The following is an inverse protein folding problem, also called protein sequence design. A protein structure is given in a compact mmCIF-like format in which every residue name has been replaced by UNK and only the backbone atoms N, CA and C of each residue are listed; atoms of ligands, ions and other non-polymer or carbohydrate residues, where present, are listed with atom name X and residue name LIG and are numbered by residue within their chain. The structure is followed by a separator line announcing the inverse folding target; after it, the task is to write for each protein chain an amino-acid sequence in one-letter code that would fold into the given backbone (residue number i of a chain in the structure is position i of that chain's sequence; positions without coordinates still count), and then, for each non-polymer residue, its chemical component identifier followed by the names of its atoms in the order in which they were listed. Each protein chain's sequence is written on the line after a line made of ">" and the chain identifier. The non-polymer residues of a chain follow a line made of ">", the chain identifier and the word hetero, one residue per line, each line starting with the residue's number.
data_IF_917783385406
#
_entry.id   IF_917783385406
#
_cell.length_a   1.000
_cell.length_b   1.000
_cell.length_c   1.000
_cell.angle_alpha   90.00
_cell.angle_beta   90.00
_cell.angle_gamma   90.00
#
_symmetry.space_group_name_H-M   'P 1'
#
loop_
_entity.id
_entity.type
_entity.pdbx_description
1 polymer ?
#
# COMPACT_ATOMS: atom_id res chain seq x y z
N UNK A 1 -13.64 45.33 20.33
CA UNK A 1 -12.82 45.47 19.36
C UNK A 1 -11.80 44.75 19.82
N UNK A 2 -10.70 44.52 20.80
CA UNK A 2 -9.76 44.18 20.86
C UNK A 2 -9.44 42.85 20.17
N UNK A 3 -10.56 41.68 20.75
CA UNK A 3 -10.61 40.06 20.35
C UNK A 3 -10.70 40.21 19.16
N UNK A 4 -11.57 40.66 18.37
CA UNK A 4 -11.89 40.63 16.58
C UNK A 4 -10.38 40.65 16.15
N UNK A 5 -9.65 41.78 15.91
CA UNK A 5 -8.36 42.00 15.50
C UNK A 5 -6.93 41.52 15.84
N UNK A 6 -7.22 40.62 17.19
CA UNK A 6 -6.57 39.72 17.40
C UNK A 6 -6.16 38.30 16.53
N UNK A 7 -7.37 37.48 16.77
CA UNK A 7 -7.92 37.03 16.31
C UNK A 7 -8.07 36.39 14.38
N UNK A 8 -8.07 37.80 13.46
CA UNK A 8 -7.93 38.09 12.55
C UNK A 8 -6.00 38.05 12.19
N UNK A 9 -5.41 38.59 12.84
CA UNK A 9 -3.96 38.26 12.85
C UNK A 9 -3.46 37.09 13.16
N UNK A 10 -4.12 36.15 14.18
CA UNK A 10 -3.52 34.62 14.16
C UNK A 10 -3.81 33.59 12.85
N UNK A 11 -5.00 34.05 12.53
CA UNK A 11 -5.81 33.72 11.25
C UNK A 11 -4.71 33.80 10.26
N UNK A 12 -4.22 34.76 9.85
CA UNK A 12 -3.10 35.48 8.51
C UNK A 12 -2.15 34.62 8.72
N UNK A 13 -1.95 34.55 10.35
CA UNK A 13 -0.63 33.96 10.62
C UNK A 13 -0.33 32.73 10.28
N UNK A 14 -1.32 31.88 10.81
CA UNK A 14 -1.38 30.66 10.46
C UNK A 14 -1.88 30.14 8.59
N UNK A 15 -2.21 30.98 8.35
CA UNK A 15 -2.44 30.78 6.38
C UNK A 15 -1.16 31.25 5.65
N UNK A 16 -0.06 31.90 6.19
CA UNK A 16 0.83 32.28 5.96
C UNK A 16 1.87 31.38 5.71
N UNK A 17 2.35 30.36 7.52
CA UNK A 17 3.04 29.54 8.00
C UNK A 17 2.74 27.92 6.68
N UNK A 18 0.84 28.03 6.48
CA UNK A 18 0.96 27.02 5.80
C UNK A 18 1.00 26.80 4.45
N UNK A 19 1.10 28.32 3.56
CA UNK A 19 1.50 28.20 2.67
C UNK A 19 3.01 28.51 2.46
N UNK A 20 3.61 28.50 2.91
CA UNK A 20 5.52 28.69 3.10
C UNK A 20 5.82 26.99 3.68
N UNK A 21 5.00 26.52 3.90
CA UNK A 21 5.11 25.17 4.49
C UNK A 21 4.85 23.88 3.24
N UNK A 22 3.87 24.43 3.02
CA UNK A 22 3.27 23.90 1.95
C UNK A 22 4.53 23.52 0.19
N UNK A 23 4.85 24.75 0.47
CA UNK A 23 5.79 25.65 -1.02
C UNK A 23 7.31 24.89 -0.73
N UNK A 24 7.52 24.88 0.49
CA UNK A 24 8.67 24.43 0.80
C UNK A 24 8.55 23.12 0.53
N UNK A 25 7.67 21.99 1.35
CA UNK A 25 7.54 20.47 0.80
C UNK A 25 7.38 20.07 -0.02
N UNK A 26 6.75 20.63 -1.34
CA UNK A 26 6.55 20.77 -2.44
C UNK A 26 7.75 20.77 -3.27
N UNK A 27 8.58 21.64 -3.68
CA UNK A 27 9.85 22.10 -3.93
C UNK A 27 10.71 21.56 -3.16
N UNK A 28 10.83 20.94 -2.29
CA UNK A 28 11.66 19.35 -1.59
C UNK A 28 11.54 18.24 -2.37
N UNK A 29 10.72 17.77 -2.23
CA UNK A 29 9.57 16.30 -2.63
C UNK A 29 9.51 16.19 -4.12
N UNK A 30 10.04 17.22 -5.01
CA UNK A 30 9.70 17.42 -6.41
C UNK A 30 8.22 17.45 -6.86
N UNK A 31 7.10 17.77 -6.02
CA UNK A 31 5.87 17.82 -6.25
C UNK A 31 5.18 18.96 -6.96
N UNK A 32 4.13 19.08 -7.52
CA UNK A 32 3.27 20.22 -7.81
C UNK A 32 2.52 20.28 -6.24
N UNK A 33 1.94 21.67 -6.39
CA UNK A 33 1.62 22.32 -5.19
C UNK A 33 0.46 21.83 -4.77
N UNK A 34 -0.34 21.05 -5.98
CA UNK A 34 -1.66 20.76 -6.25
C UNK A 34 -1.69 18.89 -5.04
N UNK A 35 -0.71 18.78 -5.46
CA UNK A 35 -0.14 17.47 -4.77
C UNK A 35 0.08 17.56 -3.61
N UNK A 36 0.91 18.55 -3.01
CA UNK A 36 1.00 19.01 -1.95
C UNK A 36 -0.13 19.27 -1.01
N UNK A 37 -0.82 19.94 -1.81
CA UNK A 37 -1.99 20.05 -1.11
C UNK A 37 -2.67 18.91 -0.61
N UNK A 38 -2.94 17.92 -2.14
CA UNK A 38 -3.83 17.10 -1.24
C UNK A 38 -3.45 16.13 -0.31
N UNK A 39 -2.02 16.09 0.12
CA UNK A 39 -1.04 15.47 0.98
C UNK A 39 -1.12 15.88 2.29
N UNK A 40 -1.64 17.10 2.47
CA UNK A 40 -1.19 18.28 3.31
C UNK A 40 -2.67 17.89 4.05
N UNK A 41 -3.85 17.95 3.34
CA UNK A 41 -5.29 17.87 3.82
C UNK A 41 -5.54 16.65 3.89
N UNK A 42 -5.15 15.67 3.47
CA UNK A 42 -5.12 13.99 3.89
C UNK A 42 -4.43 13.80 5.19
N UNK A 43 -3.15 14.31 5.31
CA UNK A 43 -2.62 14.34 7.11
C UNK A 43 -2.94 15.35 7.43
N UNK A 44 -4.14 15.88 7.30
CA UNK A 44 -4.40 17.13 8.29
C UNK A 44 -3.34 17.75 9.31
N UNK A 45 -2.79 18.22 8.28
CA UNK A 45 -1.23 18.90 8.46
C UNK A 45 -1.90 20.64 8.57
N UNK A 46 -2.78 21.03 7.78
CA UNK A 46 -3.21 22.56 8.25
C UNK A 46 -3.70 22.97 9.82
N UNK A 47 -4.37 21.39 10.08
CA UNK A 47 -5.29 21.73 11.63
C UNK A 47 -3.80 21.57 12.62
N UNK A 48 -3.03 20.46 12.21
CA UNK A 48 -1.79 20.64 12.86
C UNK A 48 -0.86 21.74 13.14
N UNK A 49 -0.37 22.33 11.85
CA UNK A 49 0.03 23.78 11.86
C UNK A 49 -0.78 24.89 12.88
N UNK A 50 -1.89 24.75 12.90
CA UNK A 50 -2.80 25.65 13.66
C UNK A 50 -3.17 25.39 15.08
N UNK A 51 -3.09 24.36 15.36
CA UNK A 51 -3.46 23.86 17.20
C UNK A 51 -1.72 23.96 17.60
N UNK A 52 -0.50 24.10 16.73
CA UNK A 52 0.75 24.06 17.34
C UNK A 52 1.31 26.19 16.47
N UNK A 53 0.35 26.73 16.42
CA UNK A 53 0.68 28.20 15.72
C UNK A 53 1.27 29.05 16.96
N UNK A 54 0.75 29.12 18.43
CA UNK A 54 1.67 29.93 19.58
C UNK A 54 2.77 29.43 19.35
N UNK A 55 3.30 28.18 19.39
CA UNK A 55 4.94 27.72 19.69
C UNK A 55 5.20 27.96 18.08
N UNK A 56 4.64 27.77 17.06
CA UNK A 56 5.60 27.68 15.78
C UNK A 56 5.57 29.20 15.63
N UNK A 57 4.67 30.19 15.82
CA UNK A 57 5.07 31.38 15.42
C UNK A 57 6.43 31.93 16.13
N UNK A 58 6.50 31.70 17.21
CA UNK A 58 8.08 32.27 17.88
C UNK A 58 9.29 31.54 17.43
N UNK A 59 8.82 30.26 16.30
CA UNK A 59 10.24 30.10 16.40
C UNK A 59 10.95 30.43 14.46
N UNK A 60 11.87 30.41 14.01
CA UNK A 60 12.48 30.46 12.94
C UNK A 60 11.18 29.32 11.72
N UNK A 61 10.74 30.28 10.64
CA UNK A 61 9.81 29.08 9.46
C UNK A 61 11.19 27.89 9.71
N UNK A 62 12.20 27.53 9.34
CA UNK A 62 12.90 25.84 9.81
C UNK A 62 12.49 25.01 10.30
N UNK A 63 11.48 25.60 11.59
CA UNK A 63 11.39 24.82 12.81
C UNK A 63 9.73 24.14 12.09
N UNK A 64 8.95 25.23 11.68
CA UNK A 64 7.98 25.14 10.87
C UNK A 64 8.33 23.83 9.78
N UNK A 65 8.73 24.17 9.07
CA UNK A 65 9.42 22.84 7.79
C UNK A 65 10.06 21.59 8.30
N UNK A 66 10.37 21.65 9.72
CA UNK A 66 10.99 20.59 10.02
C UNK A 66 9.75 19.72 10.91
N UNK A 67 8.91 20.24 11.63
CA UNK A 67 7.69 20.00 12.06
C UNK A 67 6.69 19.29 11.42
N UNK A 68 6.38 19.85 9.70
CA UNK A 68 6.06 19.61 8.47
C UNK A 68 6.78 18.32 8.35
N UNK A 69 7.45 17.62 7.91
CA UNK A 69 9.08 16.98 7.82
C UNK A 69 8.38 15.75 8.50
N UNK A 70 8.41 16.06 10.05
CA UNK A 70 7.77 14.83 11.16
C UNK A 70 6.58 14.31 10.94
N UNK A 71 5.81 15.22 10.72
CA UNK A 71 4.27 14.75 10.00
C UNK A 71 4.21 13.42 9.43
N UNK A 72 4.90 14.31 8.09
CA UNK A 72 4.83 13.53 7.09
C UNK A 72 5.06 11.88 6.90
N UNK A 73 6.83 12.16 8.06
CA UNK A 73 7.67 11.22 8.02
C UNK A 73 6.74 9.86 8.74
N UNK A 74 5.59 10.12 9.95
CA UNK A 74 4.71 9.42 10.50
C UNK A 74 3.79 8.76 9.95
N UNK A 75 3.56 9.69 8.39
CA UNK A 75 2.49 8.96 7.81
C UNK A 75 3.16 7.89 6.91
N UNK A 76 4.59 7.52 6.44
CA UNK A 76 4.90 6.51 6.65
C UNK A 76 4.76 5.02 6.76
N UNK A 77 3.75 4.24 6.52
CA UNK A 77 4.05 2.97 6.77
C UNK A 77 4.50 1.80 6.83
N UNK A 78 5.36 1.41 7.80
CA UNK A 78 6.57 0.22 7.03
C UNK A 78 5.61 -1.51 7.51
N UNK A 79 5.70 -2.25 6.38
CA UNK A 79 5.65 -3.60 6.50
C UNK A 79 6.43 -4.22 6.40
N UNK A 80 6.61 -5.46 7.21
CA UNK A 80 7.49 -6.46 6.96
C UNK A 80 6.71 -7.33 6.16
N UNK A 81 7.16 -7.58 5.03
CA UNK A 81 7.04 -8.80 3.81
C UNK A 81 7.77 -10.08 4.18
N UNK A 82 7.29 -10.99 2.94
CA UNK A 82 7.59 -12.09 3.07
C UNK A 82 7.52 -12.56 1.37
N UNK A 83 7.87 -13.54 0.60
CA UNK A 83 7.78 -14.14 -0.30
C UNK A 83 8.39 -15.21 -0.62
N UNK A 84 7.82 -16.48 -0.83
CA UNK A 84 8.52 -17.65 -1.37
C UNK A 84 8.52 -17.86 -2.85
N UNK A 85 9.74 -18.49 -2.68
CA UNK A 85 10.38 -19.30 -4.00
C UNK A 85 10.45 -20.44 -4.00
N UNK A 86 10.72 -21.13 -5.31
CA UNK A 86 11.55 -22.17 -5.93
C UNK A 86 12.92 -21.67 -6.54
N UNK A 87 12.91 -20.48 -6.67
CA UNK A 87 14.06 -20.16 -7.41
C UNK A 87 15.21 -19.23 -7.08
N UNK A 88 16.00 -18.67 -6.59
CA UNK A 88 16.85 -18.09 -5.93
C UNK A 88 16.82 -16.67 -7.03
N UNK A 89 16.68 -15.53 -6.59
CA UNK A 89 17.03 -14.05 -7.71
C UNK A 89 17.44 -13.21 -6.78
N UNK A 90 18.29 -12.41 -7.51
CA UNK A 90 18.77 -11.19 -6.88
C UNK A 90 17.99 -9.57 -7.30
N UNK A 91 17.32 -10.04 -8.56
CA UNK A 91 16.13 -8.86 -8.94
C UNK A 91 14.73 -9.31 -9.07
N UNK A 92 13.81 -8.79 -8.83
CA UNK A 92 12.73 -8.79 -9.03
C UNK A 92 11.86 -8.33 -10.96
N UNK A 93 11.54 -8.95 -11.42
CA UNK A 93 11.34 -9.09 -12.37
C UNK A 93 9.36 -9.42 -12.66
N UNK A 94 8.93 -8.11 -12.45
CA UNK A 94 7.36 -8.33 -12.86
C UNK A 94 6.76 -8.97 -14.04
N UNK A 95 7.56 -9.06 -14.93
CA UNK A 95 7.64 -10.18 -16.25
C UNK A 95 7.07 -11.27 -16.12
N UNK A 96 7.98 -11.75 -15.13
CA UNK A 96 8.18 -13.22 -14.60
C UNK A 96 6.74 -14.13 -13.76
N UNK A 97 5.85 -13.02 -13.81
CA UNK A 97 4.86 -13.10 -12.98
C UNK A 97 3.73 -14.20 -13.66
N UNK A 98 3.23 -15.21 -13.03
CA UNK A 98 1.81 -15.64 -14.30
C UNK A 98 0.55 -14.76 -14.24
N UNK A 99 0.17 -14.27 -15.60
CA UNK A 99 -1.42 -13.66 -15.77
C UNK A 99 -2.16 -14.83 -14.81
N UNK A 100 -3.33 -13.93 -14.69
CA UNK A 100 -4.85 -14.30 -14.20
C UNK A 100 -4.30 -14.71 -12.90
N UNK A 101 -3.94 -13.81 -12.02
CA UNK A 101 -3.46 -13.74 -11.06
C UNK A 101 -4.84 -13.03 -10.13
N UNK A 102 -5.03 -12.82 -8.81
CA UNK A 102 -6.02 -12.06 -8.39
C UNK A 102 -6.41 -10.52 -8.29
N UNK A 103 -4.71 -9.75 -8.25
CA UNK A 103 -4.83 -8.37 -8.33
C UNK A 103 -4.07 -8.53 -9.74
N UNK A 104 -3.84 -9.48 -10.82
CA UNK A 104 -3.10 -9.26 -12.11
C UNK A 104 -1.87 -9.73 -11.67
N UNK A 105 -0.76 -9.47 -13.06
CA UNK A 105 0.14 -9.21 -13.03
C UNK A 105 1.22 -8.52 -12.12
N UNK A 106 2.15 -9.18 -11.44
CA UNK A 106 3.15 -8.74 -10.11
C UNK A 106 3.64 -9.07 -9.61
N UNK A 107 3.99 -8.71 -8.58
CA UNK A 107 5.43 -9.36 -7.41
C UNK A 107 4.53 -9.70 -6.57
N UNK A 108 4.36 -10.60 -5.68
CA UNK A 108 3.03 -11.03 -4.24
C UNK A 108 4.17 -11.41 -3.25
N UNK A 109 4.16 -11.01 -2.08
CA UNK A 109 3.96 -11.22 -0.93
C UNK A 109 2.98 -11.55 -0.12
N UNK A 110 3.54 -11.74 1.53
CA UNK A 110 2.65 -11.81 2.12
C UNK A 110 3.00 -11.44 3.45
N UNK A 111 2.57 -11.07 4.69
CA UNK A 111 2.79 -10.33 5.83
C UNK A 111 2.63 -11.46 6.75
N UNK A 112 3.05 -13.03 6.51
CA UNK A 112 2.63 -14.21 7.21
C UNK A 112 3.87 -14.80 6.92
N UNK A 113 5.27 -14.91 7.25
CA UNK A 113 6.57 -15.66 7.11
C UNK A 113 5.85 -17.26 6.82
N UNK A 114 5.00 -17.80 8.03
CA UNK A 114 4.88 -18.93 7.23
C UNK A 114 4.03 -19.57 5.86
N UNK A 115 3.37 -18.74 5.36
CA UNK A 115 2.62 -18.62 4.47
C UNK A 115 3.38 -18.45 3.49
N UNK A 116 4.37 -17.47 3.16
CA UNK A 116 5.93 -18.03 2.48
C UNK A 116 6.83 -19.31 2.50
N UNK A 117 6.85 -19.59 3.53
CA UNK A 117 7.52 -20.76 4.02
C UNK A 117 6.67 -21.80 3.33
N UNK A 118 5.72 -21.72 3.61
CA UNK A 118 4.29 -23.16 2.47
C UNK A 118 4.29 -23.22 1.53
N UNK A 119 4.46 -21.84 0.60
CA UNK A 119 4.55 -21.45 -0.42
C UNK A 119 5.73 -21.71 -1.36
N UNK A 120 7.04 -21.42 -0.62
CA UNK A 120 8.44 -22.10 -1.17
C UNK A 120 7.83 -23.71 -1.27
N UNK A 121 7.60 -24.34 -0.56
CA UNK A 121 7.67 -25.54 -0.61
C UNK A 121 6.37 -26.58 -1.41
N UNK A 122 4.94 -25.45 -1.80
CA UNK A 122 4.29 -26.34 -2.89
C UNK A 122 5.04 -25.71 -4.08
N UNK A 123 5.91 -24.64 -4.18
CA UNK A 123 6.38 -24.88 -5.22
C UNK A 123 7.69 -25.54 -5.49
N UNK A 124 8.25 -25.90 -4.74
CA UNK A 124 9.34 -27.13 -4.93
C UNK A 124 8.80 -28.17 -5.02
N UNK A 125 7.47 -28.65 -4.32
CA UNK A 125 6.89 -29.99 -4.45
C UNK A 125 6.13 -29.95 -5.82
N UNK A 126 6.10 -28.81 -6.37
CA UNK A 126 5.44 -28.93 -8.05
C UNK A 126 6.19 -28.98 -9.20
N UNK A 127 7.36 -28.12 -9.14
CA UNK A 127 8.59 -28.35 -10.17
C UNK A 127 9.51 -29.46 -9.68
N UNK A 128 9.66 -30.17 -8.84
CA UNK A 128 10.71 -30.77 -8.18
C UNK A 128 12.37 -30.63 -8.66
N UNK A 129 12.35 -28.87 -8.84
CA UNK A 129 13.59 -27.95 -9.04
C UNK A 129 13.66 -27.16 -8.51
N UNK A 130 15.15 -26.78 -8.27
CA UNK A 130 15.36 -25.28 -7.36
C UNK A 130 15.56 -25.42 -6.06
N UNK A 131 14.91 -24.32 -5.09
CA UNK A 131 15.38 -24.68 -3.75
C UNK A 131 13.68 -24.51 -2.83
N UNK A 132 14.24 -23.96 -1.73
CA UNK A 132 12.84 -23.46 -0.94
C UNK A 132 13.24 -22.08 -0.34
N UNK A 133 13.00 -20.80 -1.38
CA UNK A 133 13.63 -20.10 -0.40
C UNK A 133 12.09 -18.71 0.04
N UNK A 134 12.95 -18.12 0.95
CA UNK A 134 12.12 -17.45 1.90
C UNK A 134 12.55 -15.76 1.91
N UNK A 135 12.04 -14.67 1.05
CA UNK A 135 12.46 -13.32 1.26
C UNK A 135 11.69 -12.76 1.98
N UNK A 136 12.70 -11.65 2.79
CA UNK A 136 12.44 -10.85 3.67
C UNK A 136 12.30 -9.33 3.23
N UNK A 137 11.43 -8.39 3.11
CA UNK A 137 11.39 -7.18 2.44
C UNK A 137 10.85 -6.36 3.67
N UNK A 138 11.03 -5.03 3.10
CA UNK A 138 10.72 -4.05 4.19
C UNK A 138 10.25 -3.03 3.43
N UNK A 139 8.60 -2.95 3.16
CA UNK A 139 7.86 -2.08 2.59
C UNK A 139 7.48 -0.26 3.04
N UNK A 140 8.07 0.25 2.29
CA UNK A 140 7.93 1.67 2.69
C UNK A 140 6.57 2.17 2.13
N UNK A 141 5.24 2.28 2.77
CA UNK A 141 4.50 2.97 1.72
C UNK A 141 4.59 4.22 2.22
N UNK A 142 4.33 5.06 0.53
CA UNK A 142 4.09 6.45 0.86
C UNK A 142 3.49 7.25 0.00
N UNK A 143 3.15 8.25 -0.09
CA UNK A 143 1.79 9.07 -0.67
C UNK A 143 1.47 9.28 -2.33
N UNK A 144 3.40 8.76 -2.93
CA UNK A 144 3.44 8.91 -4.25
C UNK A 144 3.16 7.78 -4.77
N UNK A 145 2.93 7.03 -4.22
CA UNK A 145 1.93 5.43 -4.75
C UNK A 145 0.69 5.45 -4.41
N UNK A 146 -0.03 4.27 -5.68
CA UNK A 146 -1.13 4.82 -5.50
C UNK A 146 -1.24 2.76 -5.37
N UNK A 147 -2.16 2.99 -4.00
CA UNK A 147 -2.46 2.17 -3.14
C UNK A 147 -3.92 1.67 -3.44
N UNK A 148 -4.13 0.40 -3.39
CA UNK A 148 -5.58 -0.10 -2.92
C UNK A 148 -5.79 -1.04 -2.28
N UNK A 149 -6.42 -0.93 -1.28
CA UNK A 149 -7.01 -1.25 0.13
C UNK A 149 -8.14 -2.15 -0.20
N UNK A 150 -8.61 -3.40 -0.12
CA UNK A 150 -9.52 -4.06 -0.05
C UNK A 150 -9.56 -4.64 1.51
N UNK A 151 -10.35 -4.44 2.25
CA UNK A 151 -10.58 -4.53 3.69
C UNK A 151 -11.18 -6.02 3.81
N UNK A 152 -11.64 -6.44 3.10
CA UNK A 152 -13.12 -7.53 3.40
C UNK A 152 -12.79 -8.24 2.18
N UNK A 153 -13.30 -9.38 2.14
CA UNK A 153 -13.85 -10.46 1.38
C UNK A 153 -15.06 -9.54 0.83
N UNK A 154 -15.20 -8.42 -0.20
CA UNK A 154 -16.95 -8.19 -0.25
C UNK A 154 -16.89 -8.06 -1.70
N UNK A 155 -17.28 -7.49 -2.33
CA UNK A 155 -18.43 -7.71 -3.95
C UNK A 155 -17.11 -6.21 -4.96
N UNK A 156 -16.32 -5.73 -4.38
CA UNK A 156 -15.57 -5.25 -4.87
C UNK A 156 -14.50 -5.96 -4.79
N UNK A 157 -14.09 -6.31 -4.02
CA UNK A 157 -12.99 -7.52 -3.82
C UNK A 157 -13.33 -8.79 -5.18
N UNK A 158 -13.77 -9.31 -4.84
CA UNK A 158 -14.74 -10.19 -6.15
C UNK A 158 -14.53 -9.89 -7.46
N UNK A 159 -15.75 -8.85 -7.40
CA UNK A 159 -14.94 -7.81 -9.49
C UNK A 159 -13.90 -8.13 -9.58
N UNK A 160 -12.98 -7.04 -8.86
CA UNK A 160 -11.23 -6.89 -9.17
C UNK A 160 -11.42 -7.79 -8.90
N UNK A 161 -11.20 -9.37 -8.33
CA UNK A 161 -10.53 -10.38 -9.13
C UNK A 161 -10.79 -10.98 -10.08
N UNK A 162 -12.32 -11.02 -10.76
CA UNK A 162 -12.75 -11.22 -12.14
C UNK A 162 -12.48 -10.59 -12.60
N UNK A 163 -12.18 -9.34 -12.73
CA UNK A 163 -11.48 -9.10 -14.06
C UNK A 163 -10.22 -9.53 -14.33
N UNK A 164 -9.48 -9.02 -13.55
CA UNK A 164 -7.70 -9.54 -13.23
C UNK A 164 -8.13 -11.23 -14.13
N UNK A 165 -8.34 -12.08 -13.32
CA UNK A 165 -8.38 -13.37 -13.91
C UNK A 165 -9.28 -13.55 -15.27
N UNK A 166 -9.96 -12.88 -15.41
CA UNK A 166 -10.70 -13.37 -16.93
C UNK A 166 -9.75 -12.88 -17.88
N UNK A 167 -9.70 -11.65 -17.83
CA UNK A 167 -9.21 -10.65 -18.67
C UNK A 167 -7.36 -10.95 -18.68
N UNK A 168 -6.88 -11.79 -17.62
CA UNK A 168 -5.00 -11.53 -17.77
C UNK A 168 -4.47 -10.29 -17.68
N UNK A 169 -3.45 -10.01 -17.49
CA UNK A 169 -2.17 -8.92 -17.58
C UNK A 169 -2.73 -8.44 -16.45
N UNK A 170 -2.82 -7.18 -16.69
CA UNK A 170 -3.43 -5.97 -15.11
C UNK A 170 -4.30 -5.29 -15.87
N UNK A 171 -5.42 -4.95 -14.89
CA UNK A 171 -6.84 -4.70 -15.01
C UNK A 171 -7.40 -3.27 -14.37
N UNK A 172 -6.15 -2.63 -13.84
CA UNK A 172 -6.07 -1.39 -13.26
C UNK A 172 -4.84 -0.48 -13.39
N UNK A 173 -4.48 0.65 -12.39
CA UNK A 173 -3.71 0.88 -12.93
C UNK A 173 -2.81 1.69 -11.35
N UNK A 174 -3.18 1.23 -10.52
CA UNK A 174 -2.31 1.05 -9.07
C UNK A 174 -1.09 0.47 -9.02
N UNK A 175 -0.43 0.83 -7.92
CA UNK A 175 1.11 0.77 -7.83
C UNK A 175 1.14 -0.64 -6.92
N UNK A 176 0.48 -0.54 -6.34
CA UNK A 176 0.48 -1.68 -5.12
C UNK A 176 -1.03 -1.75 -5.16
N UNK A 177 -1.46 -3.42 -4.59
CA UNK A 177 -2.76 -3.65 -3.84
C UNK A 177 -2.36 -4.72 -2.92
N UNK A 178 -3.49 -4.67 -1.77
CA UNK A 178 -3.41 -5.16 -0.35
C UNK A 178 -4.84 -5.65 -0.01
N UNK A 179 -4.55 -6.91 0.07
CA UNK A 179 -6.33 -7.52 -0.04
C UNK A 179 -6.04 -8.68 0.62
N UNK A 180 -7.61 -9.54 0.79
CA UNK A 180 -7.54 -10.99 1.02
C UNK A 180 -6.63 -11.75 -0.14
N UNK A 181 -6.42 -12.88 -0.26
CA UNK A 181 -5.64 -14.05 -0.88
C UNK A 181 -6.95 -14.86 -0.84
N UNK A 182 -7.37 -15.36 -1.93
CA UNK A 182 -8.23 -16.04 -2.47
C UNK A 182 -8.03 -17.79 -1.89
N UNK A 183 -7.59 -17.64 -1.13
CA UNK A 183 -7.37 -19.39 -0.93
C UNK A 183 -7.91 -20.73 -0.92
N UNK A 184 -7.27 -21.80 -0.53
CA UNK A 184 -8.21 -23.23 -0.61
C UNK A 184 -9.84 -22.84 -0.06
N UNK A 185 -9.28 -22.17 1.23
CA UNK A 185 -11.28 -21.85 1.73
C UNK A 185 -11.89 -20.88 1.07
N UNK A 186 -11.63 -20.09 0.36
CA UNK A 186 -12.24 -19.32 -0.76
C UNK A 186 -12.15 -19.56 -2.04
N UNK A 187 -11.59 -20.11 -2.79
CA UNK A 187 -11.38 -20.46 -3.95
C UNK A 187 -12.48 -20.90 -4.16
N UNK A 188 -13.15 -22.65 -3.94
CA UNK A 188 -14.45 -22.63 -4.39
C UNK A 188 -15.22 -21.53 -4.71
N UNK A 189 -16.17 -20.64 -4.09
CA UNK A 189 -16.57 -19.88 -3.97
C UNK A 189 -16.32 -18.65 -4.92
N UNK A 190 -15.06 -18.09 -5.09
CA UNK A 190 -14.40 -17.78 -6.09
C UNK A 190 -14.70 -18.40 -7.42
N UNK A 191 -14.79 -19.39 -7.52
CA UNK A 191 -14.47 -20.30 -9.04
C UNK A 191 -15.87 -20.50 -9.59
N UNK A 192 -16.72 -20.72 -8.42
CA UNK A 192 -18.51 -20.12 -8.51
C UNK A 192 -19.13 -19.19 -8.93
N UNK A 193 -18.57 -17.69 -8.19
CA UNK A 193 -18.42 -16.56 -8.87
C UNK A 193 -18.13 -16.61 -9.89
N UNK A 194 -16.83 -16.85 -10.35
CA UNK A 194 -16.29 -16.58 -11.79
C UNK A 194 -17.20 -17.39 -12.49
N UNK A 195 -17.40 -18.67 -12.50
CA UNK A 195 -18.45 -19.50 -13.69
C UNK A 195 -19.75 -18.78 -13.95
N UNK A 196 -20.21 -17.69 -12.93
CA UNK A 196 -21.45 -17.15 -12.73
C UNK A 196 -22.92 -18.50 -12.71
N UNK A 197 -21.76 -18.93 -11.71
CA UNK A 197 -22.92 -19.89 -10.96
C UNK A 197 -23.13 -19.36 -9.42
N UNK A 198 -22.64 -18.44 -9.05
CA UNK A 198 -23.13 -17.54 -7.41
C UNK A 198 -23.32 -16.32 -8.26
N UNK A 199 -24.38 -15.37 -7.66
CA UNK A 199 -23.89 -13.96 -8.06
C UNK A 199 -23.01 -13.72 -6.90
N UNK A 200 -22.59 -12.27 -7.22
CA UNK A 200 -21.62 -11.05 -6.16
C UNK A 200 -22.07 -11.14 -4.60
N UNK A 201 -23.67 -11.09 -4.35
CA UNK A 201 -24.72 -11.20 -3.30
C UNK A 201 -24.24 -12.48 -2.47
N UNK A 202 -24.69 -13.50 -3.24
CA UNK A 202 -24.70 -15.39 -2.40
C UNK A 202 -22.84 -15.73 -2.38
N UNK A 203 -21.99 -15.26 -3.04
CA UNK A 203 -20.49 -15.32 -2.44
C UNK A 203 -20.12 -14.61 -1.55
N UNK A 204 -20.55 -13.34 -1.59
CA UNK A 204 -20.07 -12.99 -0.51
C UNK A 204 -20.42 -13.06 0.80
N UNK A 205 -21.90 -13.72 1.16
CA UNK A 205 -22.34 -14.59 2.19
C UNK A 205 -21.80 -15.63 2.65
N UNK A 206 -21.42 -16.45 1.52
CA UNK A 206 -20.41 -17.78 1.47
C UNK A 206 -19.27 -17.66 2.06
N UNK A 207 -18.67 -16.33 1.55
CA UNK A 207 -17.42 -15.79 2.36
C UNK A 207 -17.09 -15.32 4.00
N UNK A 208 -18.13 -15.02 4.33
CA UNK A 208 -18.37 -14.08 5.48
C UNK A 208 -17.71 -14.30 6.66
N UNK A 209 -17.36 -15.49 6.99
CA UNK A 209 -17.00 -16.05 8.11
C UNK A 209 -15.80 -16.78 7.86
N UNK A 210 -14.91 -16.39 6.69
CA UNK A 210 -13.79 -16.54 6.26
C UNK A 210 -12.44 -15.89 7.13
N UNK A 211 -11.99 -16.66 7.36
CA UNK A 211 -10.40 -15.80 7.90
C UNK A 211 -9.66 -15.56 6.81
N UNK A 212 -9.46 -14.00 7.18
CA UNK A 212 -8.81 -12.83 5.72
C UNK A 212 -7.71 -13.29 6.50
N UNK A 213 -6.40 -13.79 5.31
CA UNK A 213 -4.92 -13.63 5.34
C UNK A 213 -5.00 -12.40 4.15
N UNK A 214 -3.64 -11.70 4.32
CA UNK A 214 -3.45 -10.30 3.06
C UNK A 214 -2.79 -10.73 2.64
N UNK A 215 -2.77 -10.52 0.99
CA UNK A 215 -1.43 -10.71 0.30
C UNK A 215 -0.87 -8.79 0.02
N UNK A 216 0.23 -8.65 -0.88
CA UNK A 216 0.78 -7.19 -0.71
C UNK A 216 0.96 -7.71 -2.17
N UNK A 217 0.58 -6.67 -3.11
CA UNK A 217 0.90 -7.22 -4.44
C UNK A 217 1.48 -5.93 -5.39
N UNK A 218 2.68 -5.90 -6.13
CA UNK A 218 3.33 -4.70 -6.59
C UNK A 218 3.51 -4.72 -7.65
N UNK A 219 3.08 -3.64 -8.75
CA UNK A 219 2.65 -3.62 -9.78
C UNK A 219 3.73 -2.76 -11.01
N UNK A 220 4.20 -1.83 -10.64
CA UNK A 220 4.90 -1.02 -11.34
C UNK A 220 6.50 -0.86 -10.88
N UNK A 221 7.37 -0.92 -11.46
CA UNK A 221 8.89 -0.47 -11.01
C UNK A 221 9.35 1.00 -9.98
N UNK A 222 7.80 1.69 -9.81
CA UNK A 222 7.98 2.46 -8.50
C UNK A 222 7.58 1.99 -7.75
N UNK A 223 6.78 0.92 -7.64
CA UNK A 223 5.98 0.19 -6.16
C UNK A 223 7.87 -0.36 -5.94
N UNK A 224 8.29 -1.06 -6.86
CA UNK A 224 9.54 -2.03 -6.25
C UNK A 224 10.67 -1.46 -5.92
N UNK A 225 10.87 0.10 -6.20
CA UNK A 225 11.56 0.64 -5.31
C UNK A 225 11.94 1.64 -3.80
N UNK A 226 10.28 0.85 -3.43
CA UNK A 226 9.61 1.43 -2.00
C UNK A 226 9.92 0.09 -1.07
N UNK A 227 10.16 -0.98 -1.87
CA UNK A 227 10.35 -2.37 -1.38
C UNK A 227 11.87 -3.15 -1.25
N UNK A 228 12.38 -2.62 0.30
CA UNK A 228 13.72 -3.00 0.33
C UNK A 228 14.29 -4.55 0.79
N UNK A 229 15.09 -5.02 -0.22
CA UNK A 229 15.81 -6.37 0.07
C UNK A 229 16.01 -6.20 1.72
N UNK A 230 15.68 -7.05 2.11
CA UNK A 230 16.40 -7.37 3.66
C UNK A 230 17.47 -8.39 3.89
N UNK A 231 16.42 -9.58 3.45
CA UNK A 231 17.04 -11.10 3.55
C UNK A 231 16.48 -12.31 2.44
N UNK A 232 17.31 -13.38 2.22
CA UNK A 232 17.19 -14.88 1.48
C UNK A 232 17.30 -15.45 2.56
N UNK A 233 16.47 -16.49 3.22
CA UNK A 233 16.66 -17.91 3.43
C UNK A 233 16.40 -18.89 2.81
N UNK A 234 17.16 -20.24 2.46
CA UNK A 234 16.71 -21.79 2.53
C UNK A 234 15.96 -22.05 3.48
N UNK A 235 14.60 -22.42 3.48
CA UNK A 235 13.89 -23.55 4.34
C UNK A 235 14.15 -24.92 3.79
N UNK A 236 13.68 -25.72 5.04
CA UNK A 236 13.61 -27.52 5.04
C UNK A 236 12.32 -27.74 4.36
#
# INVERSE_FOLDING_TARGET
>A
RHNFFHIMSVQSDVEMLSIQALEYYAKKHNLSEEKAFDLFYKHQVFEKIMIQHETLHQLDITDTFQYVEEIMSECVSELVLFHGSNIAFDKIDLNKSHDRRDFGRGFYCTVLESQAVEWARRLYLRSHSGGKYVYRYIFHQTDNLKVKHFPALNKEWLEFIKENRIKGGIQHNYDVVIGPVADDNTMETVQLYLSSVLSANEAVERLRYNKVNNQVSFHTPLALEHLIFESRREVS
#
